data_IF_491710521165
#
_entry.id   IF_491710521165
#
_cell.length_a   1.000
_cell.length_b   1.000
_cell.length_c   1.000
_cell.angle_alpha   90.00
_cell.angle_beta   90.00
_cell.angle_gamma   90.00
#
_symmetry.space_group_name_H-M   'P 1'
#
loop_
_entity.id
_entity.type
_entity.pdbx_description
1 polymer ?
#
# COMPACT_ATOMS: atom_id res chain seq x y z
N UNK A 1 -3.42 -7.88 -22.02
CA UNK A 1 -4.08 -8.82 -20.86
C UNK A 1 -4.57 -7.49 -20.17
N UNK A 2 -5.73 -7.07 -19.27
CA UNK A 2 -6.26 -6.77 -18.85
C UNK A 2 -5.62 -7.04 -17.13
N UNK A 3 -4.96 -6.47 -16.95
CA UNK A 3 -4.14 -6.84 -15.43
C UNK A 3 -5.33 -5.92 -14.21
N UNK A 4 -6.19 -6.48 -13.54
CA UNK A 4 -6.94 -5.94 -13.24
C UNK A 4 -6.91 -5.97 -11.46
N UNK A 5 -5.74 -5.13 -10.99
CA UNK A 5 -5.71 -5.58 -9.46
C UNK A 5 -6.79 -5.03 -8.28
N UNK A 6 -7.18 -5.61 -7.97
CA UNK A 6 -8.49 -5.71 -7.06
C UNK A 6 -7.90 -5.11 -6.20
N UNK A 7 -8.93 -3.81 -5.81
CA UNK A 7 -8.90 -2.60 -4.86
C UNK A 7 -9.31 -1.60 -5.56
N UNK A 8 -9.37 -0.92 -6.54
CA UNK A 8 -10.69 0.09 -6.92
C UNK A 8 -11.73 -0.32 -7.56
N UNK A 9 -12.69 0.11 -7.24
CA UNK A 9 -13.88 0.17 -8.18
C UNK A 9 -13.95 1.20 -9.65
N UNK A 10 -14.02 0.28 -10.43
CA UNK A 10 -13.92 1.89 -11.36
C UNK A 10 -15.46 1.00 -12.11
N UNK A 11 -15.93 2.64 -12.36
CA UNK A 11 -17.21 2.04 -12.92
C UNK A 11 -17.16 3.22 -14.51
N UNK A 12 -16.81 2.30 -15.60
CA UNK A 12 -17.05 2.91 -16.79
C UNK A 12 -17.77 3.95 -17.22
N UNK A 13 -17.07 4.60 -17.75
CA UNK A 13 -18.16 6.04 -18.16
C UNK A 13 -18.57 6.93 -16.80
N UNK A 14 -18.20 6.72 -16.18
CA UNK A 14 -18.33 7.82 -15.00
C UNK A 14 -16.68 7.93 -13.79
N UNK A 15 -15.70 6.92 -14.08
CA UNK A 15 -14.34 7.34 -13.31
C UNK A 15 -13.43 7.83 -14.29
N UNK A 16 -12.72 9.07 -13.98
CA UNK A 16 -11.87 9.91 -14.77
C UNK A 16 -10.43 9.19 -14.06
N UNK A 17 -9.55 9.33 -15.48
CA UNK A 17 -8.15 8.92 -15.38
C UNK A 17 -7.45 10.42 -14.63
N UNK A 18 -6.81 10.10 -13.21
CA UNK A 18 -6.31 10.73 -12.23
C UNK A 18 -5.32 11.82 -13.27
N UNK A 19 -4.79 11.32 -14.53
CA UNK A 19 -3.69 12.03 -15.39
C UNK A 19 -4.27 13.22 -16.13
N UNK A 20 -5.16 12.52 -17.11
CA UNK A 20 -6.06 13.17 -17.81
C UNK A 20 -6.89 14.15 -17.96
N UNK A 21 -7.65 13.26 -16.89
CA UNK A 21 -9.17 13.86 -16.39
C UNK A 21 -10.27 13.41 -17.45
N UNK A 22 -10.09 12.48 -18.18
CA UNK A 22 -10.77 12.08 -19.51
C UNK A 22 -11.83 10.76 -18.80
N UNK A 23 -12.38 10.44 -19.30
CA UNK A 23 -13.38 9.21 -18.68
C UNK A 23 -12.90 8.15 -18.98
N UNK A 24 -12.93 6.78 -18.19
CA UNK A 24 -12.43 5.45 -18.24
C UNK A 24 -13.34 4.56 -19.00
N UNK A 25 -13.52 4.35 -20.28
CA UNK A 25 -14.35 3.74 -20.98
C UNK A 25 -13.67 2.71 -21.79
N UNK A 26 -14.35 1.58 -22.20
CA UNK A 26 -14.01 0.06 -23.15
C UNK A 26 -13.10 0.92 -24.34
N UNK A 27 -13.12 2.13 -24.45
CA UNK A 27 -12.52 2.58 -25.83
C UNK A 27 -10.96 2.41 -25.66
N UNK A 28 -10.33 2.91 -24.30
CA UNK A 28 -8.56 2.91 -24.51
C UNK A 28 -8.48 1.29 -23.11
N UNK A 29 -7.50 0.94 -23.29
CA UNK A 29 -6.91 0.18 -22.25
C UNK A 29 -6.75 0.95 -20.97
N UNK A 30 -6.80 0.44 -19.29
CA UNK A 30 -6.55 1.73 -18.46
C UNK A 30 -5.76 0.51 -17.39
N UNK A 31 -5.32 0.89 -15.95
CA UNK A 31 -4.71 0.27 -14.78
C UNK A 31 -5.56 0.77 -14.16
N UNK A 32 -6.15 0.02 -12.89
CA UNK A 32 -6.79 0.21 -11.75
C UNK A 32 -5.93 -0.06 -10.63
N UNK A 33 -5.71 0.73 -9.61
CA UNK A 33 -4.91 1.10 -8.78
C UNK A 33 -5.55 0.31 -7.58
N UNK A 34 -4.92 -0.41 -6.41
CA UNK A 34 -5.51 -0.58 -4.34
C UNK A 34 -4.95 0.50 -4.22
N UNK A 35 -5.86 0.94 -3.26
CA UNK A 35 -5.40 1.65 -2.02
C UNK A 35 -4.61 1.34 -1.13
N UNK A 36 -3.51 1.13 -1.89
CA UNK A 36 -2.13 0.54 -1.21
C UNK A 36 -1.36 1.46 -0.25
N UNK A 37 -1.46 2.77 -0.56
CA UNK A 37 -0.93 3.96 0.91
C UNK A 37 -2.34 4.76 1.35
N UNK A 38 -2.11 5.18 2.38
CA UNK A 38 -2.57 6.05 3.34
C UNK A 38 -1.96 7.31 3.78
N UNK A 39 -0.81 7.66 3.27
CA UNK A 39 -0.08 8.69 3.48
C UNK A 39 -0.16 9.43 2.10
N UNK A 40 -1.21 10.62 2.49
CA UNK A 40 -1.46 11.88 1.10
C UNK A 40 0.05 12.87 0.81
N UNK A 41 1.02 12.36 2.15
CA UNK A 41 2.21 13.28 1.57
C UNK A 41 2.90 12.39 0.70
N UNK A 42 3.12 11.19 0.35
CA UNK A 42 3.31 10.45 -0.43
C UNK A 42 3.61 10.73 -1.39
N UNK A 43 4.56 11.21 -2.16
CA UNK A 43 4.78 11.36 -4.06
C UNK A 43 3.52 10.78 -4.89
N UNK A 44 3.31 9.14 -4.45
CA UNK A 44 2.72 8.35 -5.10
C UNK A 44 1.16 8.12 -4.30
N UNK A 45 0.90 8.98 -3.50
CA UNK A 45 -0.44 8.96 -3.19
C UNK A 45 -1.82 8.77 -4.14
N UNK A 46 -1.10 10.24 -5.05
CA UNK A 46 -2.39 10.52 -6.53
C UNK A 46 -2.51 9.00 -7.25
N UNK A 47 -1.88 8.07 -6.87
CA UNK A 47 -2.17 6.35 -7.55
C UNK A 47 -2.83 6.07 -6.74
N UNK A 48 -3.22 6.02 -5.76
CA UNK A 48 -3.83 5.00 -4.64
C UNK A 48 -5.47 5.38 -4.58
N UNK A 49 -6.11 4.71 -5.11
CA UNK A 49 -7.55 4.25 -5.07
C UNK A 49 -8.08 4.86 -6.33
N UNK A 50 -7.34 4.30 -7.59
CA UNK A 50 -7.59 5.90 -8.78
C UNK A 50 -7.44 4.83 -9.89
N UNK A 51 -7.73 5.11 -11.10
CA UNK A 51 -7.88 4.29 -12.45
C UNK A 51 -7.16 5.63 -13.32
N UNK A 52 -6.14 4.94 -14.35
CA UNK A 52 -5.35 5.96 -15.03
C UNK A 52 -5.59 5.44 -16.55
N UNK A 53 -5.36 5.74 -17.78
CA UNK A 53 -5.17 5.05 -18.89
C UNK A 53 -3.94 4.55 -19.17
N UNK A 54 -3.86 3.46 -19.80
CA UNK A 54 -2.59 2.90 -19.70
C UNK A 54 -1.17 3.37 -20.76
N UNK A 55 -2.32 4.89 -21.20
CA UNK A 55 -1.21 5.49 -22.02
C UNK A 55 -0.66 6.83 -21.40
N UNK A 56 -1.33 7.21 -20.68
CA UNK A 56 -0.88 8.01 -19.50
C UNK A 56 -0.06 7.61 -18.79
N UNK A 57 -0.23 6.64 -18.12
CA UNK A 57 0.22 5.83 -17.18
C UNK A 57 1.77 5.62 -17.73
N UNK A 58 2.21 5.10 -19.14
CA UNK A 58 3.74 4.85 -19.52
C UNK A 58 4.26 6.48 -19.95
N UNK A 59 3.23 7.29 -20.05
CA UNK A 59 3.89 8.58 -20.46
C UNK A 59 4.70 9.44 -19.07
N UNK A 60 3.49 8.57 -17.85
CA UNK A 60 4.24 9.53 -16.51
C UNK A 60 5.31 8.94 -16.31
N UNK A 61 6.25 10.18 -15.13
CA UNK A 61 7.56 9.76 -15.08
C UNK A 61 7.97 8.53 -13.73
N UNK A 62 6.62 8.81 -13.26
CA UNK A 62 6.79 7.43 -11.98
C UNK A 62 6.23 6.70 -12.22
N UNK A 63 6.12 6.19 -13.59
CA UNK A 63 5.85 4.66 -14.30
C UNK A 63 6.07 3.72 -14.10
N UNK A 64 7.70 3.22 -13.66
CA UNK A 64 8.41 2.24 -13.44
C UNK A 64 8.34 2.37 -11.85
N UNK A 65 8.11 3.56 -11.07
CA UNK A 65 8.25 3.18 -9.60
C UNK A 65 6.88 2.53 -9.04
N UNK A 66 5.77 2.95 -9.60
CA UNK A 66 4.29 2.60 -9.23
C UNK A 66 4.02 1.50 -10.02
N UNK A 67 4.32 1.24 -10.92
CA UNK A 67 4.38 -0.80 -11.44
C UNK A 67 4.91 -1.34 -10.29
N UNK A 68 6.53 -1.15 -9.91
CA UNK A 68 7.05 -1.71 -9.04
C UNK A 68 6.12 -2.11 -7.84
N UNK A 69 5.81 -1.10 -7.14
CA UNK A 69 4.54 -0.95 -6.03
C UNK A 69 3.89 -1.93 -6.26
N UNK A 70 2.69 -1.83 -7.34
CA UNK A 70 1.70 -2.92 -7.74
C UNK A 70 2.12 -3.98 -7.81
N UNK A 71 3.49 -4.23 -7.94
CA UNK A 71 3.77 -5.80 -8.02
C UNK A 71 4.14 -6.72 -6.29
N UNK A 72 4.85 -5.41 -5.78
CA UNK A 72 5.50 -5.54 -4.36
C UNK A 72 3.45 -5.43 -3.63
N UNK A 73 2.77 -4.82 -3.50
CA UNK A 73 1.58 -4.86 -3.20
C UNK A 73 0.91 -6.33 -3.28
N UNK A 74 1.07 -6.90 -5.14
CA UNK A 74 0.29 -8.11 -5.25
C UNK A 74 0.88 -9.10 -4.09
N UNK A 75 2.27 -9.36 -4.43
CA UNK A 75 3.31 -10.22 -3.95
C UNK A 75 3.06 -10.27 -2.24
N UNK A 76 2.46 -9.54 -1.45
CA UNK A 76 2.02 -9.30 -0.47
C UNK A 76 0.77 -9.80 0.08
N UNK A 77 0.28 -9.82 -0.56
CA UNK A 77 -1.56 -10.26 -0.39
C UNK A 77 -1.98 -11.71 0.18
N UNK A 78 -2.65 -12.00 1.41
CA UNK A 78 -2.58 -13.36 1.77
C UNK A 78 -3.29 -14.12 0.74
N UNK A 79 -4.39 -13.49 -0.04
CA UNK A 79 -5.16 -14.38 -1.08
C UNK A 79 -4.26 -14.54 -2.31
N UNK A 80 -2.67 -14.15 -2.31
CA UNK A 80 -1.85 -14.78 -3.45
C UNK A 80 -0.63 -14.98 -2.90
N UNK A 81 -0.72 -15.98 -1.89
CA UNK A 81 0.56 -16.70 -0.92
C UNK A 81 0.98 -15.40 0.08
N UNK A 82 1.01 -14.97 0.55
CA UNK A 82 1.32 -13.64 1.97
C UNK A 82 1.79 -14.51 2.93
N UNK A 83 2.97 -14.05 3.38
CA UNK A 83 3.81 -15.27 4.23
C UNK A 83 3.77 -14.26 5.79
N UNK A 84 3.94 -15.07 6.61
CA UNK A 84 4.01 -14.16 7.59
C UNK A 84 5.96 -13.56 7.93
N UNK A 85 5.57 -12.05 8.13
CA UNK A 85 7.31 -11.63 8.28
C UNK A 85 7.80 -12.21 9.92
N UNK A 86 7.35 -12.90 10.45
CA UNK A 86 8.05 -13.31 11.55
C UNK A 86 8.21 -14.70 11.59
N UNK A 87 7.60 -15.35 11.01
CA UNK A 87 7.65 -17.31 10.83
C UNK A 87 7.75 -17.93 9.58
N UNK A 88 7.35 -16.97 8.66
CA UNK A 88 7.82 -17.14 7.07
C UNK A 88 6.74 -18.23 6.58
N UNK A 89 5.90 -18.37 7.66
CA UNK A 89 4.19 -19.23 7.24
C UNK A 89 3.39 -18.52 6.55
N UNK A 90 2.75 -19.54 5.76
CA UNK A 90 1.66 -19.04 5.02
C UNK A 90 0.31 -18.50 5.71
N UNK A 91 -0.16 -17.31 5.36
CA UNK A 91 -1.58 -16.67 5.99
C UNK A 91 -2.55 -17.08 5.51
N UNK A 92 -3.15 -18.01 6.15
CA UNK A 92 -4.21 -18.64 5.66
C UNK A 92 -5.89 -18.38 6.33
N UNK A 93 -5.72 -17.42 7.47
CA UNK A 93 -6.85 -17.00 8.38
C UNK A 93 -7.02 -14.93 7.93
N UNK A 94 -8.18 -15.51 6.66
CA UNK A 94 -8.33 -13.72 6.47
C UNK A 94 -8.38 -12.78 7.40
N UNK A 95 -8.68 -13.65 9.01
CA UNK A 95 -9.17 -12.73 10.40
C UNK A 95 -8.14 -12.12 10.94
N UNK A 96 -7.11 -12.92 11.15
CA UNK A 96 -5.97 -13.13 11.59
C UNK A 96 -4.68 -12.23 11.24
N UNK A 97 -4.64 -11.51 10.52
CA UNK A 97 -3.52 -10.96 10.15
C UNK A 97 -3.58 -9.56 10.06
N UNK A 98 -2.44 -8.74 10.08
CA UNK A 98 -2.08 -7.45 10.06
C UNK A 98 -1.12 -7.28 8.81
N UNK A 99 -1.44 -6.29 8.00
CA UNK A 99 -1.07 -5.71 6.81
C UNK A 99 -0.41 -4.57 6.63
N UNK A 100 0.86 -4.38 6.25
CA UNK A 100 1.47 -3.07 6.30
C UNK A 100 1.25 -2.55 4.10
N UNK A 101 0.79 -1.34 3.71
CA UNK A 101 0.83 -0.79 2.54
C UNK A 101 1.86 -0.14 2.02
N UNK A 102 2.43 0.26 1.23
CA UNK A 102 3.23 1.15 1.27
C UNK A 102 2.76 2.28 1.95
N UNK A 103 4.49 2.40 2.84
CA UNK A 103 4.47 3.28 4.26
C UNK A 103 5.13 4.58 3.53
N UNK A 104 6.34 4.42 2.59
CA UNK A 104 6.81 5.45 2.29
C UNK A 104 7.38 5.20 0.91
N UNK A 105 7.50 5.95 -0.53
CA UNK A 105 8.13 5.50 -1.66
C UNK A 105 9.29 6.03 -1.38
N UNK A 106 9.86 6.53 -0.69
CA UNK A 106 11.30 6.92 -0.60
C UNK A 106 12.32 5.88 -0.31
N UNK A 107 13.09 5.13 -0.89
CA UNK A 107 13.96 4.47 -0.22
C UNK A 107 15.15 5.31 0.30
N UNK A 108 15.37 6.30 0.80
CA UNK A 108 15.83 6.38 1.72
C UNK A 108 15.47 6.94 3.02
N UNK A 109 14.61 7.09 3.40
CA UNK A 109 13.95 6.72 4.46
C UNK A 109 14.02 5.26 4.73
N UNK A 110 14.11 5.65 6.16
CA UNK A 110 14.34 3.78 7.44
C UNK A 110 13.10 3.23 7.41
N UNK A 111 11.63 3.66 6.92
CA UNK A 111 10.40 3.08 7.06
C UNK A 111 10.24 2.46 6.12
N UNK A 112 10.75 2.57 4.48
CA UNK A 112 10.95 2.32 3.32
C UNK A 112 11.00 0.76 3.64
N UNK A 113 12.16 0.15 4.11
CA UNK A 113 11.97 -1.39 4.48
C UNK A 113 11.20 -2.38 4.88
N UNK A 114 9.80 -1.62 5.68
CA UNK A 114 8.72 -1.96 5.93
C UNK A 114 7.78 -1.70 5.05
N UNK A 115 7.68 -1.52 3.79
CA UNK A 115 6.42 -1.28 3.23
C UNK A 115 5.85 -2.99 2.67
N UNK A 116 4.74 -3.17 2.90
CA UNK A 116 4.09 -4.43 2.63
C UNK A 116 4.37 -5.82 2.94
N UNK A 117 4.88 -5.24 4.46
CA UNK A 117 5.08 -6.42 5.30
C UNK A 117 3.54 -7.16 5.89
N UNK A 118 3.52 -8.37 5.94
CA UNK A 118 2.69 -9.08 6.48
C UNK A 118 2.63 -9.69 7.91
N UNK A 119 1.83 -10.01 8.84
CA UNK A 119 1.82 -10.32 10.00
C UNK A 119 0.80 -11.53 10.11
N UNK A 120 0.90 -12.73 10.73
CA UNK A 120 -0.28 -12.94 11.80
C UNK A 120 0.17 -12.42 12.69
N UNK A 121 -1.27 -11.76 12.90
CA UNK A 121 -1.36 -11.04 14.80
C UNK A 121 -0.82 -11.79 15.84
N UNK A 122 -1.00 -13.33 15.94
CA UNK A 122 -0.32 -13.98 16.91
C UNK A 122 0.85 -14.43 16.98
N UNK A 123 1.98 -13.69 15.85
CA UNK A 123 3.30 -13.84 15.46
C UNK A 123 3.95 -12.67 16.26
N UNK A 124 3.57 -11.10 16.00
CA UNK A 124 4.07 -9.89 16.24
C UNK A 124 4.63 -9.72 17.26
N UNK A 125 4.43 -10.60 18.43
CA UNK A 125 5.35 -10.28 19.34
C UNK A 125 6.70 -10.95 19.31
N UNK A 126 7.22 -11.63 18.27
CA UNK A 126 8.54 -12.52 18.17
C UNK A 126 8.83 -11.94 16.82
N UNK A 127 7.94 -10.67 16.53
CA UNK A 127 8.98 -9.86 15.16
C UNK A 127 10.13 -8.92 15.73
N UNK A 128 11.48 -9.29 15.53
CA UNK A 128 13.00 -9.07 15.98
C UNK A 128 12.97 -7.48 15.47
N UNK A 129 12.31 -6.93 14.46
CA UNK A 129 12.56 -6.01 14.29
C UNK A 129 11.50 -4.70 14.65
N UNK A 130 10.43 -5.36 15.51
CA UNK A 130 9.24 -4.59 15.93
C UNK A 130 9.45 -3.40 16.68
N UNK A 131 10.26 -3.21 17.77
CA UNK A 131 10.41 -1.77 18.72
C UNK A 131 11.32 -1.53 17.86
N UNK A 132 11.72 -1.45 16.92
CA UNK A 132 12.88 -0.58 15.93
C UNK A 132 11.69 0.28 14.68
N UNK A 133 10.60 -0.91 14.23
CA UNK A 133 10.02 -0.28 13.10
C UNK A 133 9.03 0.44 14.19
N UNK A 134 8.43 0.44 15.69
CA UNK A 134 7.72 1.36 16.44
C UNK A 134 8.36 2.61 16.46
N UNK A 135 9.98 2.86 16.53
CA UNK A 135 10.29 3.61 17.12
C UNK A 135 10.46 4.74 15.92
N UNK A 136 11.06 3.84 14.43
CA UNK A 136 11.17 4.81 13.51
C UNK A 136 9.53 5.10 13.02
N UNK A 137 8.90 4.89 12.81
CA UNK A 137 7.27 4.76 12.72
C UNK A 137 6.75 6.24 13.03
N UNK A 138 7.52 5.87 14.57
CA UNK A 138 6.79 7.00 15.56
C UNK A 138 7.80 8.54 15.09
N UNK A 139 9.08 8.31 14.97
CA UNK A 139 9.46 9.76 14.33
C UNK A 139 9.68 9.90 12.98
N UNK A 140 8.69 9.34 12.48
CA UNK A 140 8.06 9.58 10.83
C UNK A 140 6.86 10.13 10.91
N UNK A 141 5.97 9.91 11.88
CA UNK A 141 4.75 10.96 12.15
C UNK A 141 5.09 12.21 12.82
N UNK A 142 5.85 12.16 13.67
CA UNK A 142 6.31 12.99 14.81
C UNK A 142 7.08 14.09 13.76
N UNK A 143 8.00 13.72 12.74
CA UNK A 143 8.51 14.41 11.54
C UNK A 143 7.17 15.42 11.17
N UNK A 144 5.91 14.98 10.58
CA UNK A 144 4.91 15.14 10.21
C UNK A 144 4.70 14.44 8.87
N UNK A 145 5.98 13.66 8.49
CA UNK A 145 5.99 13.14 6.83
C UNK A 145 4.41 11.98 6.09
N UNK A 146 3.94 11.68 7.30
CA UNK A 146 2.50 11.17 7.21
C UNK A 146 1.16 12.31 7.20
N UNK A 147 0.23 12.24 6.57
CA UNK A 147 -0.94 13.00 7.08
C UNK A 147 -2.09 11.71 6.34
N UNK A 148 -2.78 10.88 7.07
CA UNK A 148 -4.00 10.43 6.64
C UNK A 148 -5.02 10.88 5.88
N UNK A 149 -6.10 10.22 5.48
CA UNK A 149 -7.06 10.50 4.56
C UNK A 149 -8.24 10.45 6.08
N UNK A 150 -9.05 11.36 5.80
CA UNK A 150 -10.51 11.60 6.29
C UNK A 150 -10.15 11.53 7.57
N UNK A 151 -9.61 11.85 8.44
CA UNK A 151 -8.89 12.18 9.66
C UNK A 151 -8.39 10.56 10.40
N UNK A 152 -8.19 9.73 9.67
CA UNK A 152 -7.86 8.59 10.02
C UNK A 152 -5.84 8.28 9.65
N UNK A 153 -4.88 8.00 10.78
CA UNK A 153 -4.44 7.83 10.91
C UNK A 153 -3.66 6.25 10.95
N UNK A 154 -3.61 5.72 9.09
CA UNK A 154 -2.73 4.06 9.51
C UNK A 154 -2.03 4.03 10.12
N UNK A 155 -0.70 5.00 9.82
CA UNK A 155 0.71 4.41 10.49
C UNK A 155 0.54 5.05 12.24
N UNK A 156 -0.36 5.18 12.39
CA UNK A 156 -0.68 5.74 14.24
C UNK A 156 -1.53 4.24 14.65
N UNK A 157 -2.44 3.93 13.82
CA UNK A 157 -3.01 2.97 14.02
C UNK A 157 -2.31 1.59 14.43
N UNK A 158 -1.75 1.41 13.31
CA UNK A 158 0.11 0.27 13.01
C UNK A 158 0.61 0.06 14.03
N UNK A 159 1.12 1.09 14.25
CA UNK A 159 1.86 1.34 16.09
C UNK A 159 1.68 0.83 16.76
N UNK A 160 0.06 1.05 17.03
CA UNK A 160 -0.80 1.06 18.23
C UNK A 160 -1.18 -0.82 18.28
N UNK A 161 -1.24 -1.48 17.02
CA UNK A 161 -1.60 -3.25 16.46
C UNK A 161 0.33 -3.50 16.82
N UNK A 162 1.00 -2.95 16.52
CA UNK A 162 2.00 -3.80 16.63
C UNK A 162 2.68 -3.79 18.63
N UNK A 163 2.06 -2.42 18.70
CA UNK A 163 2.44 -2.13 20.48
C UNK A 163 1.82 -3.43 21.36
N UNK A 164 0.60 -4.14 20.94
CA UNK A 164 -0.66 -4.88 21.54
C UNK A 164 0.62 -5.96 21.80
N UNK A 165 0.23 -6.73 22.81
CA UNK A 165 0.89 -7.71 23.11
C UNK A 165 -0.40 -8.82 23.36
N UNK A 166 -0.53 -9.92 22.27
CA UNK A 166 -1.64 -10.62 22.73
C UNK A 166 -1.38 -11.98 23.04
#
# INVERSE_FOLDING_TARGET
MLVLYLGALIFLSLTECILCNEVIDASRPYVGFPPFTGNTKDPLYHFSDCAVHESCLHSHPSCQQVLSILDAYDASLPSRGGVCAVDGELITDPHNFLSFGLLTSDPQEELYRFNFLTFNKMNISGWADRDEFVRIATDFLDAGKWVGTSGFNALAYMILQVRKIY
#
